data_IF_800906396791
#
_entry.id   IF_800906396791
#
_cell.length_a   1.000
_cell.length_b   1.000
_cell.length_c   1.000
_cell.angle_alpha   90.00
_cell.angle_beta   90.00
_cell.angle_gamma   90.00
#
_symmetry.space_group_name_H-M   'P 1'
#
loop_
_entity.id
_entity.type
_entity.pdbx_description
1 polymer ?
#
# COMPACT_ATOMS: atom_id res chain seq x y z
N UNK A 1 42.66 -20.30 -62.82
CA UNK A 1 41.19 -20.19 -62.15
C UNK A 1 40.56 -21.39 -62.02
N UNK A 2 40.61 -21.15 -60.74
CA UNK A 2 39.77 -22.18 -59.52
C UNK A 2 38.35 -21.26 -58.76
N UNK A 3 37.30 -21.75 -59.49
CA UNK A 3 35.83 -21.28 -59.25
C UNK A 3 35.41 -21.75 -57.56
N UNK A 4 35.21 -20.70 -57.26
CA UNK A 4 34.77 -21.05 -55.78
C UNK A 4 33.18 -21.57 -55.72
N UNK A 5 32.95 -22.48 -54.94
CA UNK A 5 31.35 -22.78 -54.84
C UNK A 5 30.94 -21.70 -54.17
N UNK A 6 29.62 -21.27 -54.81
CA UNK A 6 28.72 -20.41 -53.80
C UNK A 6 27.97 -21.30 -52.97
N UNK A 7 27.98 -20.67 -51.70
CA UNK A 7 27.00 -21.31 -50.43
C UNK A 7 26.13 -20.77 -50.58
N UNK A 8 24.89 -21.83 -51.36
CA UNK A 8 23.55 -21.23 -50.94
C UNK A 8 22.73 -21.63 -49.89
N UNK A 9 22.69 -20.89 -49.58
CA UNK A 9 21.29 -20.60 -48.50
C UNK A 9 20.33 -21.79 -48.38
N UNK A 10 20.25 -22.60 -48.68
CA UNK A 10 18.81 -23.17 -48.54
C UNK A 10 18.07 -22.39 -47.40
N UNK A 11 16.49 -21.75 -47.70
CA UNK A 11 15.30 -21.86 -46.49
C UNK A 11 14.75 -23.44 -46.23
N UNK A 12 15.17 -23.96 -45.13
CA UNK A 12 14.52 -24.99 -45.03
C UNK A 12 13.20 -24.80 -44.62
N UNK A 13 12.30 -24.62 -45.67
CA UNK A 13 10.56 -24.29 -45.14
C UNK A 13 10.45 -25.56 -44.59
N UNK A 14 10.33 -25.54 -43.31
CA UNK A 14 9.74 -26.85 -41.77
C UNK A 14 10.15 -26.47 -40.92
N UNK A 15 10.73 -25.07 -40.34
CA UNK A 15 11.47 -25.13 -39.13
C UNK A 15 10.84 -24.01 -38.67
N UNK A 16 9.39 -24.25 -37.71
CA UNK A 16 8.65 -22.88 -37.30
C UNK A 16 9.70 -22.57 -35.99
N UNK A 17 10.77 -21.75 -36.17
CA UNK A 17 11.25 -20.96 -35.13
C UNK A 17 10.20 -20.14 -34.01
N UNK A 18 9.47 -21.03 -33.09
CA UNK A 18 8.83 -20.02 -32.23
C UNK A 18 9.98 -19.30 -31.37
N UNK A 19 9.94 -18.17 -31.01
CA UNK A 19 11.13 -17.18 -30.55
C UNK A 19 11.53 -17.67 -29.10
N UNK A 20 10.65 -18.65 -28.73
CA UNK A 20 11.51 -19.26 -27.37
C UNK A 20 12.55 -20.00 -27.76
N UNK A 21 13.18 -20.53 -28.66
CA UNK A 21 13.97 -21.40 -28.99
C UNK A 21 15.56 -21.07 -29.18
N UNK A 22 16.55 -22.04 -28.10
CA UNK A 22 18.30 -22.04 -28.70
C UNK A 22 18.50 -23.08 -29.22
N UNK A 23 18.85 -23.09 -30.43
CA UNK A 23 19.71 -24.09 -30.89
C UNK A 23 21.22 -23.62 -31.27
N UNK A 24 22.42 -24.80 -30.89
CA UNK A 24 23.08 -25.14 -30.97
C UNK A 24 23.80 -26.07 -31.45
N UNK A 25 24.78 -26.14 -32.29
CA UNK A 25 25.77 -26.99 -33.10
C UNK A 25 26.94 -26.89 -32.25
N UNK A 26 27.31 -28.50 -31.53
CA UNK A 26 28.78 -28.49 -30.88
C UNK A 26 29.01 -29.67 -30.85
N UNK A 27 29.68 -30.49 -30.65
CA UNK A 27 30.33 -31.65 -30.09
C UNK A 27 29.91 -31.70 -28.76
N UNK A 28 28.84 -31.91 -28.15
CA UNK A 28 28.83 -32.65 -26.78
C UNK A 28 29.45 -33.81 -26.43
N UNK A 29 31.11 -33.39 -25.69
CA UNK A 29 31.82 -34.24 -24.89
C UNK A 29 30.69 -34.28 -23.52
N UNK A 30 30.35 -35.19 -23.35
CA UNK A 30 29.30 -35.73 -22.61
C UNK A 30 29.94 -35.38 -21.05
N UNK A 31 29.31 -34.47 -20.39
CA UNK A 31 29.73 -34.19 -18.84
C UNK A 31 29.41 -35.63 -18.32
N UNK A 32 30.06 -35.84 -17.38
CA UNK A 32 29.71 -37.20 -16.77
C UNK A 32 29.06 -36.94 -15.64
N UNK A 33 28.21 -37.80 -15.34
CA UNK A 33 27.49 -37.64 -14.19
C UNK A 33 28.05 -37.80 -12.90
N UNK A 34 28.21 -36.22 -12.57
CA UNK A 34 29.05 -36.47 -11.49
C UNK A 34 28.87 -34.58 -10.97
N UNK A 35 28.01 -33.63 -10.26
CA UNK A 35 27.65 -33.02 -9.90
C UNK A 35 26.41 -32.47 -9.37
N UNK A 36 26.92 -32.11 -7.50
CA UNK A 36 25.93 -32.24 -6.47
C UNK A 36 24.27 -31.30 -6.89
N UNK A 37 23.67 -32.43 -6.06
CA UNK A 37 22.15 -31.80 -6.45
C UNK A 37 22.18 -30.44 -5.38
N UNK A 38 22.13 -29.63 -5.65
CA UNK A 38 21.51 -28.39 -4.67
C UNK A 38 21.09 -27.00 -5.52
N UNK A 39 20.50 -27.18 -7.02
CA UNK A 39 19.94 -26.00 -7.47
C UNK A 39 18.30 -26.86 -7.45
N UNK A 40 17.08 -25.85 -7.00
CA UNK A 40 15.59 -25.98 -7.72
C UNK A 40 15.81 -25.80 -8.97
N UNK A 41 15.42 -27.18 -9.59
CA UNK A 41 16.03 -27.31 -10.64
C UNK A 41 14.73 -26.79 -11.80
N UNK A 42 14.58 -25.50 -12.54
CA UNK A 42 13.71 -25.53 -13.36
C UNK A 42 14.45 -26.33 -14.59
N UNK A 43 14.01 -28.09 -14.54
CA UNK A 43 14.92 -28.89 -15.73
C UNK A 43 14.43 -28.24 -17.47
N UNK A 44 15.66 -28.25 -17.80
CA UNK A 44 15.86 -28.23 -19.36
C UNK A 44 15.28 -29.11 -19.66
N UNK A 45 14.04 -28.98 -20.20
CA UNK A 45 13.45 -30.40 -21.43
C UNK A 45 14.28 -30.00 -22.52
N UNK A 46 15.25 -31.01 -22.74
CA UNK A 46 15.89 -31.52 -24.03
C UNK A 46 14.84 -32.70 -25.18
N UNK A 47 14.63 -32.09 -26.10
CA UNK A 47 13.79 -33.28 -27.13
C UNK A 47 15.02 -33.90 -27.99
N UNK A 48 15.22 -34.91 -28.25
CA UNK A 48 16.31 -35.13 -30.03
C UNK A 48 15.03 -34.81 -30.95
N UNK A 49 15.91 -34.46 -31.90
CA UNK A 49 14.83 -34.09 -33.68
C UNK A 49 15.94 -35.46 -33.96
N UNK A 50 14.71 -35.87 -35.14
CA UNK A 50 15.31 -36.52 -36.23
C UNK A 50 16.25 -35.62 -37.12
N UNK A 51 17.56 -36.90 -37.00
CA UNK A 51 18.78 -36.41 -38.09
C UNK A 51 18.33 -36.14 -39.79
N UNK A 52 18.57 -34.86 -39.78
CA UNK A 52 18.87 -34.38 -40.89
C UNK A 52 19.60 -33.84 -41.07
N UNK A 53 20.57 -34.37 -41.86
CA UNK A 53 22.50 -33.31 -42.85
C UNK A 53 21.70 -31.52 -42.64
N UNK A 54 22.79 -31.08 -41.60
CA UNK A 54 22.79 -29.73 -41.48
C UNK A 54 21.89 -28.75 -40.75
N UNK A 55 21.83 -28.81 -39.60
CA UNK A 55 21.10 -27.82 -38.76
C UNK A 55 20.68 -28.44 -36.86
N UNK A 56 21.35 -28.50 -36.57
CA UNK A 56 21.56 -28.79 -34.95
C UNK A 56 21.47 -29.88 -34.11
N UNK A 57 22.15 -30.47 -33.18
CA UNK A 57 21.69 -31.77 -32.88
C UNK A 57 21.17 -31.83 -31.63
N UNK A 58 20.66 -30.27 -31.04
CA UNK A 58 19.43 -30.47 -29.68
C UNK A 58 19.04 -29.13 -29.94
N UNK A 59 17.95 -28.96 -29.44
CA UNK A 59 16.82 -27.85 -29.20
C UNK A 59 16.72 -28.19 -28.13
N UNK A 60 16.86 -26.64 -26.88
CA UNK A 60 16.12 -26.53 -25.38
C UNK A 60 15.47 -25.43 -25.18
N UNK A 61 14.33 -25.66 -24.73
CA UNK A 61 13.49 -24.48 -23.88
C UNK A 61 14.20 -23.62 -23.43
N UNK A 62 14.66 -22.42 -23.63
CA UNK A 62 15.01 -21.85 -22.48
C UNK A 62 13.65 -21.31 -21.27
N UNK A 63 14.46 -21.79 -20.38
CA UNK A 63 13.07 -21.41 -19.12
C UNK A 63 12.65 -20.13 -19.35
N UNK A 64 11.25 -19.95 -20.16
CA UNK A 64 10.90 -18.71 -19.54
C UNK A 64 11.34 -17.68 -18.57
N UNK A 65 11.50 -16.63 -18.91
CA UNK A 65 11.75 -15.20 -17.97
C UNK A 65 10.73 -15.50 -16.47
N UNK A 66 10.41 -15.78 -15.18
CA UNK A 66 9.92 -15.77 -14.28
C UNK A 66 8.87 -14.92 -14.40
N UNK A 67 7.38 -14.70 -14.58
CA UNK A 67 6.12 -13.96 -14.39
C UNK A 67 6.32 -13.29 -13.60
N UNK A 68 6.85 -11.30 -13.95
CA UNK A 68 6.87 -10.64 -13.26
C UNK A 68 5.54 -10.22 -11.58
N UNK A 69 6.37 -10.21 -10.65
CA UNK A 69 4.78 -9.56 -9.77
C UNK A 69 4.24 -8.69 -10.20
N UNK A 70 2.76 -8.72 -10.75
CA UNK A 70 1.52 -7.44 -10.77
C UNK A 70 1.95 -6.89 -9.87
N UNK A 71 2.02 -4.89 -10.57
CA UNK A 71 1.85 -4.56 -9.57
C UNK A 71 0.31 -4.32 -8.93
N UNK A 72 -0.92 -4.82 -9.02
CA UNK A 72 -1.96 -4.96 -7.97
C UNK A 72 -1.90 -6.01 -6.42
N UNK A 73 -0.43 -6.82 -6.64
CA UNK A 73 0.28 -8.12 -5.82
C UNK A 73 0.95 -6.90 -4.97
N UNK A 74 2.05 -6.10 -5.23
CA UNK A 74 2.82 -5.03 -4.63
C UNK A 74 2.31 -3.84 -3.88
N UNK A 75 0.94 -3.70 -4.77
CA UNK A 75 0.12 -2.75 -4.10
C UNK A 75 -0.66 -3.41 -2.85
N UNK A 76 -0.99 -4.49 -2.97
CA UNK A 76 -1.85 -5.19 -1.90
C UNK A 76 -0.71 -5.60 -0.74
N UNK A 77 0.90 -5.77 -1.04
CA UNK A 77 1.70 -5.87 0.49
C UNK A 77 1.96 -4.96 0.94
N UNK A 78 1.94 -3.67 0.13
CA UNK A 78 1.88 -1.93 0.71
C UNK A 78 0.47 -1.86 1.24
N UNK A 79 -0.37 -2.10 1.11
CA UNK A 79 -1.60 -2.33 1.94
C UNK A 79 -1.67 -3.07 3.19
N UNK A 80 -1.07 -4.82 3.03
CA UNK A 80 -1.12 -5.11 4.37
C UNK A 80 0.19 -4.61 5.33
N UNK A 81 0.97 -3.71 4.86
CA UNK A 81 1.79 -2.99 6.14
C UNK A 81 0.97 -2.32 6.55
N UNK A 82 0.24 -1.41 5.72
CA UNK A 82 -0.42 0.41 5.79
C UNK A 82 -1.69 -0.03 6.99
N UNK A 83 -1.64 1.08 8.04
CA UNK A 83 -1.97 0.85 9.60
C UNK A 83 -2.46 2.28 9.61
N UNK A 84 -3.36 3.05 9.87
CA UNK A 84 -3.72 4.23 10.36
C UNK A 84 -3.78 4.08 12.18
N UNK A 85 -2.86 4.94 12.60
CA UNK A 85 -2.91 4.88 14.27
C UNK A 85 -4.14 5.52 14.82
N UNK A 86 -4.85 4.81 16.17
CA UNK A 86 -6.00 5.71 16.83
C UNK A 86 -5.33 6.93 16.94
N UNK A 87 -6.25 7.83 16.59
CA UNK A 87 -6.60 9.38 17.40
C UNK A 87 -6.60 9.21 18.85
N UNK A 88 -5.76 9.78 19.39
CA UNK A 88 -6.00 10.40 20.80
C UNK A 88 -6.90 11.52 20.72
N UNK A 89 -7.82 11.61 21.12
CA UNK A 89 -9.18 12.82 21.66
C UNK A 89 -8.63 13.34 22.96
N UNK A 90 -8.47 14.79 22.76
CA UNK A 90 -8.24 15.72 23.75
C UNK A 90 -9.53 16.75 24.12
N UNK A 91 -10.12 17.23 25.11
CA UNK A 91 -10.95 18.48 25.63
C UNK A 91 -10.27 19.39 26.72
N UNK A 92 -10.62 20.18 26.39
CA UNK A 92 -10.12 21.92 27.15
C UNK A 92 -11.34 22.25 27.87
N UNK A 93 -12.24 22.22 28.84
CA UNK A 93 -11.41 21.36 30.06
C UNK A 93 -11.34 20.03 30.03
N UNK A 94 -10.36 19.66 30.41
CA UNK A 94 -9.65 18.33 30.25
C UNK A 94 -10.32 17.12 31.59
N UNK A 95 -11.24 16.08 31.15
CA UNK A 95 -11.68 15.69 32.31
C UNK A 95 -13.12 15.69 32.82
N UNK A 96 -13.30 17.01 33.15
CA UNK A 96 -14.52 17.63 33.36
C UNK A 96 -14.87 18.98 32.88
N UNK A 97 -15.87 19.18 31.89
CA UNK A 97 -16.44 20.37 31.64
C UNK A 97 -17.96 20.90 32.46
N UNK A 98 -18.67 21.66 31.75
CA UNK A 98 -19.77 22.61 32.24
C UNK A 98 -21.06 22.18 31.12
N UNK A 99 -22.33 22.54 31.60
CA UNK A 99 -23.23 22.85 30.80
C UNK A 99 -23.35 24.38 30.49
N UNK A 100 -23.83 24.36 29.36
CA UNK A 100 -23.83 25.68 28.73
C UNK A 100 -22.30 26.50 28.20
N UNK A 101 -21.10 26.20 28.44
CA UNK A 101 -19.71 26.63 28.25
C UNK A 101 -18.91 25.54 27.07
N UNK A 102 -18.05 26.12 26.31
CA UNK A 102 -17.85 25.96 25.40
C UNK A 102 -16.92 24.47 25.79
N UNK A 103 -16.59 23.41 25.16
CA UNK A 103 -15.46 22.63 25.45
C UNK A 103 -14.92 22.50 24.02
N UNK A 104 -13.60 22.87 24.16
CA UNK A 104 -12.69 22.54 22.79
C UNK A 104 -12.11 21.04 22.45
N UNK A 105 -12.41 21.15 21.54
CA UNK A 105 -11.85 19.23 21.01
C UNK A 105 -10.56 19.64 20.08
N UNK A 106 -10.02 18.66 20.41
CA UNK A 106 -8.27 18.22 19.18
C UNK A 106 -8.39 16.72 19.24
N UNK A 107 -7.50 16.68 18.16
CA UNK A 107 -6.71 15.17 18.28
C UNK A 107 -5.52 15.64 17.79
N UNK A 108 -4.78 14.79 18.82
CA UNK A 108 -3.09 14.91 18.50
C UNK A 108 -2.44 15.24 17.33
N UNK A 109 -1.32 16.33 16.81
CA UNK A 109 -0.85 16.33 16.05
C UNK A 109 -0.04 15.37 15.14
N UNK A 110 0.47 14.06 16.28
CA UNK A 110 0.90 13.19 15.44
C UNK A 110 0.39 12.02 14.52
N UNK A 111 -1.28 12.21 14.96
CA UNK A 111 -2.36 11.84 14.26
C UNK A 111 -2.39 12.21 12.66
N UNK A 112 -3.02 13.89 12.90
CA UNK A 112 -3.03 14.80 11.82
C UNK A 112 -1.86 15.05 10.89
N UNK A 113 -1.49 13.63 10.50
CA UNK A 113 -0.82 14.05 9.26
C UNK A 113 -0.70 12.98 8.37
N UNK A 114 -0.28 12.68 7.29
CA UNK A 114 -0.51 11.71 5.98
C UNK A 114 0.32 10.42 6.42
N UNK A 115 -0.17 9.48 6.67
CA UNK A 115 0.47 7.98 6.70
C UNK A 115 0.75 7.35 6.20
N UNK A 116 1.95 6.57 6.07
CA UNK A 116 2.61 6.06 4.54
C UNK A 116 3.16 4.22 4.96
N UNK A 117 2.96 3.54 3.91
CA UNK A 117 3.75 2.53 4.22
C UNK A 117 3.96 2.19 2.20
N UNK A 118 4.89 1.25 2.46
CA UNK A 118 5.45 0.75 0.93
C UNK A 118 5.85 -0.25 0.71
N UNK A 119 5.74 -1.07 -0.44
CA UNK A 119 6.31 -2.16 -0.81
C UNK A 119 7.00 -2.08 -2.12
N UNK A 120 8.25 -2.69 -2.19
CA UNK A 120 9.16 -3.20 -3.83
C UNK A 120 9.58 -4.26 -3.72
N UNK A 121 9.18 -4.42 -5.07
CA UNK A 121 9.58 -5.89 -5.62
C UNK A 121 9.61 -5.64 -7.39
N UNK A 122 10.52 -6.82 -7.53
CA UNK A 122 10.74 -6.65 -9.06
C UNK A 122 11.10 -5.07 -9.98
N UNK A 123 11.80 -4.88 -9.01
CA UNK A 123 11.84 -2.95 -9.64
C UNK A 123 11.06 -2.10 -9.65
N UNK A 124 9.35 -2.88 -9.10
CA UNK A 124 8.57 -2.03 -8.94
C UNK A 124 8.47 -1.30 -7.15
N UNK A 125 8.16 -0.22 -6.86
CA UNK A 125 8.14 0.39 -5.56
C UNK A 125 6.71 1.19 -5.54
N UNK A 126 5.69 0.86 -4.79
CA UNK A 126 4.43 0.77 -4.54
C UNK A 126 4.45 1.97 -3.12
N UNK A 127 4.08 3.17 -3.25
CA UNK A 127 3.24 3.58 -1.92
C UNK A 127 2.21 3.61 -1.28
N UNK A 128 1.82 3.44 -0.44
CA UNK A 128 0.34 3.76 0.13
C UNK A 128 0.32 4.75 0.65
N UNK A 129 -1.06 6.14 0.66
CA UNK A 129 -1.02 7.52 1.74
C UNK A 129 -2.18 7.50 2.19
N UNK A 130 -2.52 7.55 2.98
CA UNK A 130 -3.90 7.92 3.89
C UNK A 130 -3.67 9.60 4.39
N UNK A 131 -4.04 10.53 3.93
CA UNK A 131 -4.32 11.81 4.04
C UNK A 131 -5.40 12.42 4.80
N UNK A 132 -5.55 12.91 6.30
CA UNK A 132 -6.56 13.30 7.20
C UNK A 132 -7.18 13.99 6.34
N UNK A 133 -8.83 14.05 6.28
CA UNK A 133 -9.51 14.96 5.37
C UNK A 133 -10.16 15.94 6.42
N UNK A 134 -11.11 15.15 7.42
CA UNK A 134 -11.85 15.48 8.84
C UNK A 134 -12.25 14.64 9.70
N UNK A 135 -12.29 15.29 11.11
CA UNK A 135 -12.46 14.37 12.10
C UNK A 135 -13.91 14.34 12.17
N UNK A 136 -14.61 13.64 12.88
CA UNK A 136 -16.10 13.49 13.43
C UNK A 136 -15.83 13.26 14.80
N UNK A 137 -17.05 13.83 15.56
CA UNK A 137 -16.83 13.83 17.09
C UNK A 137 -18.27 13.34 17.22
N UNK A 138 -18.25 12.03 17.77
CA UNK A 138 -19.40 11.40 18.88
C UNK A 138 -18.89 11.83 20.42
N UNK A 139 -19.94 12.73 20.59
CA UNK A 139 -20.31 13.02 22.26
C UNK A 139 -21.04 12.76 22.91
N UNK A 140 -21.91 11.69 22.73
CA UNK A 140 -22.87 11.00 23.38
C UNK A 140 -24.10 12.04 23.60
N UNK A 141 -24.37 13.13 23.46
CA UNK A 141 -25.48 14.00 23.21
C UNK A 141 -25.68 14.74 21.35
N UNK A 142 -24.28 14.74 21.13
CA UNK A 142 -24.55 15.09 19.05
C UNK A 142 -23.00 14.56 18.75
N UNK A 143 -23.75 14.90 17.81
CA UNK A 143 -22.60 14.71 16.58
C UNK A 143 -22.12 15.68 15.95
N UNK A 144 -20.88 16.14 15.63
CA UNK A 144 -20.14 17.22 14.91
C UNK A 144 -19.19 16.86 14.25
N UNK A 145 -19.00 17.51 12.99
CA UNK A 145 -18.06 17.31 11.99
C UNK A 145 -17.04 18.93 12.21
N UNK A 146 -15.86 18.39 12.15
CA UNK A 146 -14.35 19.63 11.67
C UNK A 146 -13.74 19.33 10.34
N UNK A 147 -13.29 20.28 9.60
CA UNK A 147 -12.18 20.29 8.77
C UNK A 147 -10.58 20.39 9.39
N UNK A 148 -10.58 19.75 10.30
CA UNK A 148 -8.87 20.32 11.04
C UNK A 148 -9.08 19.25 12.27
N UNK A 149 -7.50 19.30 12.44
CA UNK A 149 -7.26 18.61 14.17
C UNK A 149 -7.89 19.04 15.23
N UNK A 150 -8.45 20.43 15.03
CA UNK A 150 -8.71 21.09 16.02
C UNK A 150 -8.02 21.90 16.70
N UNK A 151 -8.09 22.63 17.44
CA UNK A 151 -6.93 23.66 18.37
C UNK A 151 -7.14 23.72 20.11
N UNK A 152 -6.07 23.79 20.77
CA UNK A 152 -6.48 23.75 22.15
C UNK A 152 -6.74 25.17 22.40
N UNK A 153 -7.59 25.55 23.22
CA UNK A 153 -7.65 26.68 23.68
C UNK A 153 -6.19 27.40 24.34
N UNK A 154 -6.54 28.49 23.52
CA UNK A 154 -5.25 29.49 24.65
C UNK A 154 -6.43 31.25 24.26
N UNK A 155 -5.81 31.90 25.34
CA UNK A 155 -6.18 32.90 25.79
C UNK A 155 -5.46 33.68 24.83
N UNK A 156 -5.86 34.72 24.12
CA UNK A 156 -5.42 35.52 22.96
C UNK A 156 -5.01 34.90 21.48
N UNK A 157 -5.55 33.50 21.99
CA UNK A 157 -4.86 32.87 20.35
C UNK A 157 -5.87 32.89 19.28
N UNK A 158 -6.13 32.50 17.99
CA UNK A 158 -6.76 31.98 17.40
C UNK A 158 -8.00 31.52 17.77
N UNK A 159 -9.15 31.63 17.22
CA UNK A 159 -10.71 30.77 17.45
C UNK A 159 -10.23 29.25 17.39
N UNK A 160 -10.83 28.41 18.35
CA UNK A 160 -10.76 26.82 17.66
C UNK A 160 -10.92 26.43 16.33
N UNK A 161 -10.57 25.57 16.39
CA UNK A 161 -11.04 24.99 15.02
C UNK A 161 -12.14 23.81 15.12
N UNK A 162 -12.05 23.15 16.07
CA UNK A 162 -13.54 22.96 17.23
C UNK A 162 -14.18 23.18 18.45
N UNK A 163 -15.31 23.53 18.60
CA UNK A 163 -15.67 22.88 19.89
C UNK A 163 -17.18 22.73 20.04
N UNK A 164 -17.46 22.26 21.41
CA UNK A 164 -19.37 22.03 21.84
C UNK A 164 -19.36 22.62 22.78
N UNK A 165 -20.66 23.06 22.98
CA UNK A 165 -21.48 23.41 24.30
C UNK A 165 -22.48 22.06 24.79
N UNK A 166 -22.48 21.20 25.72
CA UNK A 166 -22.96 20.41 26.37
C UNK A 166 -24.45 20.53 26.90
N UNK A 167 -25.47 20.36 26.62
CA UNK A 167 -26.54 20.89 27.03
C UNK A 167 -27.58 19.69 28.33
N UNK A 168 -26.45 18.86 28.94
CA UNK A 168 -27.33 18.04 29.98
C UNK A 168 -25.77 17.80 30.79
N UNK A 169 -25.75 17.50 32.22
CA UNK A 169 -25.01 16.82 33.37
C UNK A 169 -24.67 15.62 32.56
N UNK A 170 -24.01 14.89 32.71
CA UNK A 170 -23.56 13.48 32.75
C UNK A 170 -22.35 13.50 32.24
N UNK A 171 -22.03 11.99 32.47
CA UNK A 171 -20.56 11.54 31.84
C UNK A 171 -21.03 11.16 30.55
N UNK A 172 -20.05 11.28 29.50
CA UNK A 172 -20.12 11.03 28.13
C UNK A 172 -18.62 10.57 27.92
N UNK A 173 -18.79 9.34 26.92
CA UNK A 173 -17.83 9.27 25.94
C UNK A 173 -18.02 9.91 24.71
N UNK A 174 -16.15 10.94 25.05
CA UNK A 174 -15.99 11.65 23.46
C UNK A 174 -15.20 10.56 23.03
N UNK A 175 -15.79 10.30 21.50
CA UNK A 175 -15.12 9.76 20.26
C UNK A 175 -14.93 10.43 19.46
N UNK A 176 -13.43 10.47 19.23
CA UNK A 176 -12.91 11.07 17.45
C UNK A 176 -12.86 9.98 16.55
N UNK A 177 -13.69 10.29 15.31
CA UNK A 177 -13.41 9.83 14.34
C UNK A 177 -12.76 10.37 13.49
N UNK A 178 -11.58 10.10 12.64
CA UNK A 178 -10.57 11.08 11.84
C UNK A 178 -10.66 10.31 10.54
N UNK A 179 -11.36 10.50 9.03
CA UNK A 179 -11.67 9.92 8.19
C UNK A 179 -10.48 10.45 7.47
N UNK A 180 -9.91 9.22 6.46
CA UNK A 180 -8.39 9.78 5.47
C UNK A 180 -8.60 9.34 4.53
N UNK A 181 -8.26 9.92 3.31
CA UNK A 181 -8.49 9.44 2.05
C UNK A 181 -7.04 8.53 1.53
N UNK A 182 -7.64 7.26 1.27
CA UNK A 182 -6.26 6.36 0.75
C UNK A 182 -5.93 6.30 -0.51
N UNK A 183 -4.69 6.59 -1.04
CA UNK A 183 -4.46 6.44 -1.99
C UNK A 183 -2.75 5.36 -2.27
N UNK A 184 -2.85 5.31 -3.97
CA UNK A 184 -2.05 4.72 -4.11
C UNK A 184 -0.62 5.09 -5.04
N UNK A 185 0.22 5.09 -4.95
CA UNK A 185 0.98 5.16 -6.44
C UNK A 185 2.29 4.01 -6.54
N UNK A 186 2.61 4.31 -7.64
CA UNK A 186 3.83 3.26 -7.55
C UNK A 186 5.20 3.47 -8.88
N UNK A 187 5.96 3.63 -8.76
CA UNK A 187 7.05 4.06 -8.91
C UNK A 187 8.13 3.35 -9.54
N UNK A 188 8.75 3.11 -10.94
CA UNK A 188 9.58 2.01 -11.81
C UNK A 188 8.67 1.23 -12.96
N UNK A 189 8.97 -0.25 -12.77
CA UNK A 189 8.65 -1.10 -13.96
C UNK A 189 6.88 -1.70 -13.62
N UNK A 190 5.89 -0.62 -13.39
CA UNK A 190 4.49 -0.58 -12.80
C UNK A 190 3.50 -0.89 -14.25
N UNK A 191 2.84 -1.94 -14.39
CA UNK A 191 1.37 -1.91 -14.98
C UNK A 191 0.83 -1.11 -14.83
N UNK A 192 0.51 -0.53 -13.57
CA UNK A 192 -0.34 0.67 -13.20
C UNK A 192 0.36 1.44 -12.15
N UNK A 193 0.24 3.19 -12.48
CA UNK A 193 0.82 3.83 -11.57
C UNK A 193 0.07 4.96 -10.63
N UNK A 194 -1.19 4.35 -10.27
CA UNK A 194 -1.52 4.69 -8.97
C UNK A 194 -3.07 4.23 -9.01
N UNK A 195 -3.77 4.68 -7.60
CA UNK A 195 -5.27 4.25 -7.82
C UNK A 195 -5.91 5.44 -6.39
N UNK A 196 -7.00 4.95 -5.70
CA UNK A 196 -7.54 5.37 -4.88
C UNK A 196 -8.47 4.10 -3.91
N UNK A 197 -7.82 3.78 -3.21
CA UNK A 197 -8.49 2.57 -2.16
C UNK A 197 -10.11 3.11 -1.36
N UNK A 198 -10.14 4.61 -1.31
CA UNK A 198 -11.27 5.37 -0.90
C UNK A 198 -11.14 5.89 0.49
N UNK A 199 -11.93 6.10 1.02
CA UNK A 199 -11.55 6.70 2.61
C UNK A 199 -12.05 5.58 3.60
N UNK A 200 -11.42 5.57 4.91
CA UNK A 200 -10.63 4.86 5.81
C UNK A 200 -11.49 5.73 7.24
N UNK A 201 -12.14 5.23 8.53
CA UNK A 201 -11.95 5.62 9.20
C UNK A 201 -11.02 5.30 10.39
N UNK A 202 -10.26 6.01 11.22
CA UNK A 202 -9.42 5.20 12.61
C UNK A 202 -10.34 6.06 13.75
N UNK A 203 -10.29 5.78 14.90
CA UNK A 203 -11.52 6.33 16.28
C UNK A 203 -10.17 6.13 17.41
N UNK A 204 -10.34 6.90 18.00
CA UNK A 204 -10.26 6.92 19.64
C UNK A 204 -10.93 7.65 20.50
N UNK A 205 -11.17 7.34 21.47
CA UNK A 205 -12.15 8.04 22.44
C UNK A 205 -11.71 8.15 24.24
N UNK A 206 -12.05 9.08 24.94
CA UNK A 206 -11.74 9.53 25.97
C UNK A 206 -13.03 9.81 26.91
N UNK A 207 -13.22 10.16 28.10
CA UNK A 207 -14.14 10.00 28.99
C UNK A 207 -14.09 11.43 29.09
N UNK A 208 -15.35 12.23 29.36
CA UNK A 208 -15.39 13.87 29.93
C UNK A 208 -16.93 13.72 30.95
N UNK A 209 -16.60 14.16 32.42
CA UNK A 209 -17.56 14.31 32.85
C UNK A 209 -18.32 15.59 32.75
N UNK A 210 -19.03 15.90 32.95
CA UNK A 210 -20.25 17.33 32.25
C UNK A 210 -21.04 17.26 33.66
N UNK A 211 -20.70 18.94 34.15
CA UNK A 211 -21.42 19.08 35.28
C UNK A 211 -22.33 20.49 35.27
N UNK A 212 -23.20 20.94 36.04
CA UNK A 212 -23.92 22.11 35.94
C UNK A 212 -23.38 22.88 36.98
N UNK A 213 -23.58 24.00 36.76
CA UNK A 213 -23.11 25.32 37.55
C UNK A 213 -24.97 25.88 38.55
N UNK A 214 -24.91 25.33 39.86
CA UNK A 214 -25.97 26.01 40.36
C UNK A 214 -25.66 27.13 41.30
N UNK A 215 -26.55 27.61 41.08
CA UNK A 215 -26.13 28.68 42.36
C UNK A 215 -27.15 28.39 43.71
N UNK A 216 -26.59 28.17 44.78
CA UNK A 216 -27.41 27.83 46.13
C UNK A 216 -27.32 29.48 46.72
N UNK A 217 -29.10 30.10 46.57
CA UNK A 217 -29.43 31.25 47.26
C UNK A 217 -29.90 30.93 48.15
N UNK A 218 -29.15 30.66 49.39
CA UNK A 218 -29.57 30.90 50.54
C UNK A 218 -30.31 31.87 51.15
N UNK A 219 -31.24 31.93 52.09
CA UNK A 219 -32.44 32.80 52.36
C UNK A 219 -32.25 33.71 53.59
#
# INVERSE_FOLDING_TARGET
MLTAPLLAWALVSGCATPADWGCSIGAVTAVPAGSPANATAHALKIKPMCQVTGGADHCFTLPGEPDRTSTADVAAMAWAAFALPPPVPHTNPSGRSWVSLPTYLWVDASTWRPQRARAALDGQTVTVVGTPQRVEWSLGDATITCDGPGTPYRRGGPPSGCAHAFRRSGSFTVTATVYYAVTWSCAGSCDSRGGSYGTFPASGSTHLTVQEIQTRTGG
#
